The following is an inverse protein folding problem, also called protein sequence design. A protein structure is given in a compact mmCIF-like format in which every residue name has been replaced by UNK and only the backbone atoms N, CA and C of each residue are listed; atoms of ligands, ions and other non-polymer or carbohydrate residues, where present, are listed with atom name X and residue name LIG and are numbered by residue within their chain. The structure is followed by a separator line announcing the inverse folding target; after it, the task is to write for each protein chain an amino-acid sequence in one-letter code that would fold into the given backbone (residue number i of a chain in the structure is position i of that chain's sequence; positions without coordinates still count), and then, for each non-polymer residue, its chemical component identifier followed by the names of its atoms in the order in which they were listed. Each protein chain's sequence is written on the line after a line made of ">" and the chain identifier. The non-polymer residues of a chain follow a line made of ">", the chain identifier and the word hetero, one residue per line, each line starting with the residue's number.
data_IF_001251781637
#
_entry.id   IF_001251781637
#
_cell.length_a   1.000
_cell.length_b   1.000
_cell.length_c   1.000
_cell.angle_alpha   90.00
_cell.angle_beta   90.00
_cell.angle_gamma   90.00
#
_symmetry.space_group_name_H-M   'P 1'
#
loop_
_entity.id
_entity.type
_entity.pdbx_description
1 polymer ?
#
# COMPACT_ATOMS: atom_id res chain seq x y z
N UNK A 1 -19.85 12.56 -3.60
CA UNK A 1 -19.01 11.92 -2.71
C UNK A 1 -17.65 11.10 -3.04
N UNK A 2 -16.81 10.58 -3.09
CA UNK A 2 -16.10 9.95 -3.49
C UNK A 2 -15.75 8.45 -2.56
N UNK A 3 -15.88 6.96 -2.94
CA UNK A 3 -15.98 5.93 -1.80
C UNK A 3 -15.19 4.54 -3.04
N UNK A 4 -14.11 4.13 -2.89
CA UNK A 4 -13.42 3.04 -3.16
C UNK A 4 -14.10 1.92 -2.72
N UNK A 5 -14.49 0.87 -3.54
CA UNK A 5 -14.96 -0.07 -3.59
C UNK A 5 -14.63 -1.48 -4.23
N UNK A 6 -14.39 -2.41 -3.48
CA UNK A 6 -13.78 -3.57 -4.06
C UNK A 6 -15.16 -4.66 -4.54
N UNK A 7 -14.92 -4.89 -6.05
CA UNK A 7 -16.02 -5.86 -6.49
C UNK A 7 -14.98 -7.03 -6.96
N UNK A 8 -15.79 -8.13 -6.14
CA UNK A 8 -16.16 -9.33 -6.59
C UNK A 8 -16.39 -10.26 -8.21
N UNK A 9 -15.24 -10.52 -8.87
CA UNK A 9 -15.86 -11.38 -10.44
C UNK A 9 -15.95 -12.43 -10.64
N UNK A 10 -17.03 -12.72 -11.09
CA UNK A 10 -17.92 -14.23 -11.45
C UNK A 10 -16.81 -14.84 -12.11
N UNK A 11 -15.93 -14.39 -13.34
CA UNK A 11 -14.90 -15.12 -13.84
C UNK A 11 -13.88 -14.62 -13.60
N UNK A 12 -12.47 -15.61 -13.75
CA UNK A 12 -10.88 -14.99 -13.67
C UNK A 12 -10.66 -13.76 -14.56
N UNK A 13 -10.83 -12.93 -14.34
CA UNK A 13 -10.61 -11.51 -15.07
C UNK A 13 -8.96 -10.85 -14.60
N UNK A 14 -9.00 -11.47 -13.36
CA UNK A 14 -7.83 -11.25 -12.36
C UNK A 14 -7.17 -11.59 -11.52
N UNK A 15 -5.86 -11.56 -10.65
CA UNK A 15 -5.31 -12.73 -10.35
C UNK A 15 -5.99 -13.07 -8.80
N UNK A 16 -7.29 -12.23 -8.38
CA UNK A 16 -7.65 -12.96 -7.28
C UNK A 16 -9.41 -12.34 -7.57
N UNK A 17 -9.60 -12.98 -8.77
CA UNK A 17 -11.36 -12.55 -8.49
C UNK A 17 -11.89 -11.11 -8.36
N UNK A 18 -10.87 -9.84 -7.68
CA UNK A 18 -11.67 -9.30 -7.57
C UNK A 18 -10.72 -7.91 -8.24
N UNK A 19 -11.93 -6.69 -7.93
CA UNK A 19 -11.13 -5.27 -8.53
C UNK A 19 -11.21 -4.30 -7.92
N UNK A 20 -10.46 -3.26 -7.57
CA UNK A 20 -10.94 -2.30 -6.68
C UNK A 20 -10.84 -0.94 -7.68
N UNK A 21 -11.97 -0.30 -7.69
CA UNK A 21 -12.51 0.70 -8.21
C UNK A 21 -13.11 1.83 -7.23
N UNK A 22 -12.93 3.10 -8.33
CA UNK A 22 -13.41 4.43 -7.84
C UNK A 22 -14.87 4.40 -8.09
N UNK A 23 -15.49 4.96 -7.14
CA UNK A 23 -17.13 5.51 -7.23
C UNK A 23 -17.64 6.59 -6.88
N UNK A 24 -18.09 7.58 -7.87
CA UNK A 24 -18.90 8.60 -7.77
C UNK A 24 -20.33 7.95 -6.73
N UNK A 25 -20.47 8.25 -5.02
CA UNK A 25 -21.64 8.49 -4.56
C UNK A 25 -23.24 9.23 -5.03
N UNK A 26 -22.60 10.20 -5.96
CA UNK A 26 -24.10 10.71 -6.12
C UNK A 26 -24.95 10.07 -7.35
N UNK A 27 -23.98 9.80 -8.55
CA UNK A 27 -24.53 8.87 -9.73
C UNK A 27 -24.09 7.50 -9.26
N UNK A 28 -23.99 7.16 -8.40
CA UNK A 28 -23.73 5.31 -7.80
C UNK A 28 -22.88 4.79 -8.75
N UNK A 29 -22.10 5.01 -9.53
CA UNK A 29 -21.46 4.86 -11.35
C UNK A 29 -19.66 4.70 -10.75
N UNK A 30 -18.98 3.58 -10.97
CA UNK A 30 -18.07 4.02 -11.15
C UNK A 30 -17.04 5.38 -12.05
N UNK A 31 -16.08 6.19 -11.53
CA UNK A 31 -15.90 7.50 -12.20
C UNK A 31 -14.51 6.88 -13.29
N UNK A 32 -15.67 6.94 -15.12
CA UNK A 32 -14.87 6.58 -16.43
C UNK A 32 -13.27 6.37 -15.97
N UNK A 33 -12.53 7.16 -15.79
CA UNK A 33 -10.99 7.12 -16.27
C UNK A 33 -10.34 6.01 -15.04
N UNK A 34 -11.11 5.93 -14.09
CA UNK A 34 -9.98 5.46 -12.79
C UNK A 34 -10.79 3.63 -13.23
N UNK A 35 -12.08 3.78 -13.65
CA UNK A 35 -12.29 2.30 -14.07
C UNK A 35 -11.82 1.75 -15.06
N UNK A 36 -10.91 2.46 -16.31
CA UNK A 36 -10.29 2.26 -17.32
C UNK A 36 -9.35 2.14 -16.79
N UNK A 37 -8.33 2.63 -16.17
CA UNK A 37 -7.27 2.69 -15.37
C UNK A 37 -7.12 1.29 -14.30
N UNK A 38 -7.74 0.72 -13.91
CA UNK A 38 -7.89 -0.12 -12.86
C UNK A 38 -8.15 -1.68 -14.11
N UNK A 39 -8.76 -1.45 -15.44
CA UNK A 39 -9.30 -2.52 -16.16
C UNK A 39 -7.69 -2.59 -16.55
N UNK A 40 -7.24 -1.85 -17.18
CA UNK A 40 -5.77 -1.83 -17.96
C UNK A 40 -4.67 -1.99 -17.43
N UNK A 41 -4.57 -1.43 -16.57
CA UNK A 41 -3.74 -1.09 -15.96
C UNK A 41 -3.07 -2.14 -14.69
N UNK A 42 -4.07 -1.47 -13.42
CA UNK A 42 -3.93 -1.99 -12.12
C UNK A 42 -4.74 -4.01 -12.20
N UNK A 43 -5.57 -4.46 -13.17
CA UNK A 43 -6.10 -5.76 -12.81
C UNK A 43 -4.92 -6.99 -12.57
N UNK A 44 -3.56 -6.98 -13.18
CA UNK A 44 -2.80 -7.80 -12.57
C UNK A 44 -2.21 -7.82 -11.61
N UNK A 45 -1.96 -6.45 -11.19
CA UNK A 45 -1.58 -5.82 -9.99
C UNK A 45 -2.04 -6.63 -8.54
N UNK A 46 -1.11 -6.41 -7.36
CA UNK A 46 -1.85 -7.06 -5.91
C UNK A 46 -2.81 -6.22 -5.19
N UNK A 47 -4.01 -7.01 -5.42
CA UNK A 47 -4.97 -6.27 -3.96
C UNK A 47 -4.35 -5.08 -3.21
N UNK A 48 -3.36 -5.02 -2.78
CA UNK A 48 -3.13 -4.12 -1.59
C UNK A 48 -2.43 -2.62 -2.78
N UNK A 49 -2.04 -2.93 -3.69
CA UNK A 49 -1.79 -2.11 -4.95
C UNK A 49 -2.57 -1.00 -5.18
N UNK A 50 -3.53 -2.12 -5.93
CA UNK A 50 -5.19 -1.69 -6.29
C UNK A 50 -5.70 -0.78 -5.24
N UNK A 51 -5.81 -0.99 -4.16
CA UNK A 51 -6.35 -0.45 -3.01
C UNK A 51 -5.41 0.51 -2.48
N UNK A 52 -4.07 1.04 -2.63
CA UNK A 52 -3.29 2.18 -2.54
C UNK A 52 -3.54 3.28 -3.57
N UNK A 53 -3.54 2.56 -4.88
CA UNK A 53 -3.50 2.77 -6.17
C UNK A 53 -4.79 3.88 -6.09
N UNK A 54 -6.25 3.28 -5.78
CA UNK A 54 -6.91 3.71 -6.24
C UNK A 54 -7.24 4.95 -5.09
N UNK A 55 -7.09 4.88 -3.58
CA UNK A 55 -7.03 5.70 -2.20
C UNK A 55 -6.15 6.98 -2.67
N UNK A 56 -5.43 7.06 -3.74
CA UNK A 56 -4.65 8.19 -4.19
C UNK A 56 -5.34 9.06 -5.49
N UNK A 57 -6.10 7.66 -6.42
CA UNK A 57 -7.37 9.08 -7.12
C UNK A 57 -8.56 9.20 -6.22
N UNK A 58 -8.84 8.96 -5.29
CA UNK A 58 -10.04 9.05 -4.68
C UNK A 58 -9.63 10.77 -4.13
N UNK A 59 -8.58 11.20 -3.61
CA UNK A 59 -8.25 11.87 -3.00
C UNK A 59 -8.03 13.05 -4.07
N UNK A 60 -7.42 12.87 -5.14
CA UNK A 60 -7.46 14.12 -6.35
C UNK A 60 -8.45 14.43 -6.34
N UNK A 61 -9.88 12.71 -6.86
CA UNK A 61 -11.15 13.60 -7.42
C UNK A 61 -11.60 14.34 -6.35
N UNK A 62 -11.88 14.03 -4.58
CA UNK A 62 -12.22 15.01 -3.81
C UNK A 62 -11.50 16.33 -4.34
N UNK A 63 -9.88 16.44 -3.61
CA UNK A 63 -9.28 17.79 -4.28
C UNK A 63 -10.15 18.41 -5.48
N UNK A 64 -9.98 18.14 -6.72
CA UNK A 64 -10.64 18.35 -8.00
C UNK A 64 -12.11 18.80 -7.62
N UNK A 65 -13.11 18.01 -7.06
CA UNK A 65 -14.48 18.38 -7.13
C UNK A 65 -14.64 19.71 -6.18
N UNK A 66 -14.01 19.26 -4.25
CA UNK A 66 -13.96 20.75 -4.02
C UNK A 66 -13.48 21.69 -4.17
N UNK A 67 -12.36 21.72 -5.12
CA UNK A 67 -11.93 23.61 -6.13
C UNK A 67 -13.00 23.70 -7.02
N UNK A 68 -13.36 22.91 -7.95
CA UNK A 68 -13.85 23.18 -9.18
C UNK A 68 -15.40 22.86 -9.23
N UNK A 69 -16.01 22.12 -8.33
CA UNK A 69 -17.36 21.93 -8.21
C UNK A 69 -18.08 20.97 -9.41
N UNK A 70 -16.77 20.50 -10.09
CA UNK A 70 -17.06 19.40 -10.72
C UNK A 70 -16.29 18.16 -10.78
N UNK A 71 -16.67 16.87 -11.99
CA UNK A 71 -15.98 16.11 -12.04
C UNK A 71 -14.49 15.85 -12.35
N UNK A 72 -13.38 15.38 -12.55
CA UNK A 72 -12.45 15.23 -13.14
C UNK A 72 -12.04 14.64 -14.01
N UNK A 73 -13.43 13.85 -14.35
CA UNK A 73 -13.33 13.33 -15.84
C UNK A 73 -14.34 14.27 -16.48
N UNK A 74 -15.30 15.13 -16.16
CA UNK A 74 -15.90 16.15 -17.25
C UNK A 74 -14.69 17.12 -17.26
N UNK A 75 -13.77 17.92 -16.69
CA UNK A 75 -13.02 18.61 -16.79
C UNK A 75 -12.04 17.96 -17.55
N UNK A 76 -11.40 16.93 -17.99
CA UNK A 76 -10.75 16.46 -18.84
C UNK A 76 -11.22 15.85 -20.16
N UNK A 77 -12.13 15.77 -19.98
CA UNK A 77 -12.86 15.49 -21.66
C UNK A 77 -13.16 16.70 -22.26
N UNK A 78 -13.88 17.69 -21.31
CA UNK A 78 -14.14 19.34 -22.18
C UNK A 78 -12.74 19.85 -22.20
N UNK A 79 -11.65 19.82 -21.74
CA UNK A 79 -10.13 20.62 -22.17
C UNK A 79 -9.72 19.74 -23.51
N UNK A 80 -10.48 18.86 -23.93
CA UNK A 80 -10.13 17.95 -25.10
C UNK A 80 -8.95 16.77 -24.61
N UNK A 81 -8.62 16.34 -23.35
CA UNK A 81 -7.30 15.85 -22.31
C UNK A 81 -6.22 16.71 -22.73
N UNK A 82 -6.64 17.82 -22.69
CA UNK A 82 -5.25 18.25 -22.69
C UNK A 82 -4.60 18.53 -21.07
N UNK A 83 -3.30 18.32 -21.12
CA UNK A 83 -2.55 17.71 -19.21
C UNK A 83 -2.13 18.86 -18.85
N UNK A 84 -2.17 20.05 -19.25
CA UNK A 84 -1.87 21.30 -18.60
C UNK A 84 -2.95 21.71 -17.39
N UNK A 85 -4.24 21.04 -17.38
CA UNK A 85 -5.27 21.01 -16.66
C UNK A 85 -5.18 20.50 -15.10
N UNK A 86 -4.02 19.41 -15.49
CA UNK A 86 -3.95 18.83 -14.16
C UNK A 86 -2.44 18.49 -13.47
N UNK A 87 -1.44 19.30 -14.50
CA UNK A 87 -0.39 19.75 -14.31
C UNK A 87 0.19 20.65 -13.39
N UNK A 88 -0.32 21.75 -13.94
CA UNK A 88 -0.82 23.33 -12.93
C UNK A 88 -1.23 23.12 -11.52
N UNK A 89 -2.03 21.54 -11.67
CA UNK A 89 -2.86 21.44 -10.18
C UNK A 89 -2.28 20.83 -9.01
N UNK A 90 -0.99 20.37 -9.15
CA UNK A 90 0.09 19.20 -8.81
C UNK A 90 0.45 19.91 -7.22
N UNK A 91 0.77 21.16 -7.16
CA UNK A 91 1.39 21.93 -5.93
C UNK A 91 0.12 22.42 -5.53
N UNK A 92 -1.03 22.66 -5.71
CA UNK A 92 -2.15 22.61 -5.20
C UNK A 92 -2.53 21.66 -4.36
N UNK A 93 -2.54 20.39 -4.81
CA UNK A 93 -2.83 19.15 -4.71
C UNK A 93 -2.28 18.43 -3.37
N UNK A 94 -0.66 19.05 -3.77
CA UNK A 94 0.05 18.63 -2.58
C UNK A 94 0.14 19.37 -0.83
N UNK A 95 -0.11 20.75 -1.35
CA UNK A 95 -0.96 21.12 -0.57
C UNK A 95 -2.12 21.24 0.37
N UNK A 96 -3.17 20.76 -0.46
CA UNK A 96 -4.41 19.99 -0.03
C UNK A 96 -4.06 18.76 0.92
N UNK A 97 -2.84 17.85 0.36
CA UNK A 97 -2.87 16.62 0.80
C UNK A 97 -2.06 16.94 2.22
N UNK A 98 -1.39 17.90 2.49
CA UNK A 98 -0.75 18.51 3.59
C UNK A 98 -1.56 18.78 4.80
N UNK A 99 -2.41 19.46 4.57
CA UNK A 99 -3.64 20.62 5.11
C UNK A 99 -4.69 19.34 5.57
N UNK A 100 -4.44 17.94 5.54
CA UNK A 100 -5.67 17.57 6.20
C UNK A 100 -6.55 17.12 5.12
N UNK A 101 -6.56 17.57 3.31
CA UNK A 101 -7.35 16.87 2.74
C UNK A 101 -8.58 18.31 2.96
N UNK A 102 -8.15 19.71 3.54
CA UNK A 102 -9.20 20.68 3.01
C UNK A 102 -8.12 21.65 2.57
N UNK A 103 -9.57 22.28 1.63
CA UNK A 103 -8.63 23.74 1.09
C UNK A 103 -8.80 24.77 1.50
N UNK A 104 -7.89 25.36 1.64
CA UNK A 104 -7.55 26.69 1.99
C UNK A 104 -6.72 27.53 0.83
N UNK A 105 -7.41 28.60 0.90
CA UNK A 105 -7.20 29.87 -0.08
C UNK A 105 -5.56 30.44 -0.02
N UNK A 106 -5.85 30.66 1.15
CA UNK A 106 -4.28 31.35 1.17
C UNK A 106 -3.15 30.52 1.36
N UNK A 107 -2.41 29.31 1.81
CA UNK A 107 -1.95 28.05 2.08
C UNK A 107 -0.81 28.32 1.62
N UNK A 108 0.56 29.10 2.06
CA UNK A 108 1.74 29.25 1.16
C UNK A 108 2.47 27.89 1.90
N UNK A 109 3.08 27.35 1.22
CA UNK A 109 4.25 26.45 1.66
C UNK A 109 5.57 26.53 2.03
N UNK A 110 5.74 27.34 3.30
CA UNK A 110 6.62 28.24 3.90
C UNK A 110 7.70 26.96 4.43
N UNK A 111 8.01 25.67 5.13
CA UNK A 111 8.54 24.52 5.05
C UNK A 111 8.12 23.45 5.14
N UNK A 112 8.64 22.40 5.03
CA UNK A 112 7.98 20.76 5.45
C UNK A 112 7.57 20.87 7.25
N UNK A 113 6.30 20.71 7.26
CA UNK A 113 5.08 20.53 8.76
C UNK A 113 5.68 18.85 9.20
N UNK A 114 6.09 19.54 10.54
CA UNK A 114 6.42 18.01 11.19
C UNK A 114 5.60 16.95 11.49
N UNK A 115 4.33 17.30 11.77
CA UNK A 115 3.18 16.70 11.92
C UNK A 115 2.86 15.88 10.92
N UNK A 116 3.12 16.01 9.69
CA UNK A 116 2.83 15.82 8.70
C UNK A 116 3.71 14.05 7.79
N UNK A 117 2.73 13.36 7.87
CA UNK A 117 3.48 12.38 7.19
C UNK A 117 4.07 12.04 5.36
N UNK A 118 5.01 12.72 5.77
CA UNK A 118 5.55 12.64 3.88
C UNK A 118 5.73 11.38 3.36
N UNK A 119 5.84 10.55 4.04
CA UNK A 119 6.27 9.28 3.29
C UNK A 119 5.23 8.54 2.59
N UNK A 120 3.72 9.22 3.35
CA UNK A 120 2.53 8.74 3.12
C UNK A 120 1.93 9.37 1.92
N UNK A 121 2.25 10.62 1.91
CA UNK A 121 1.93 11.98 0.72
C UNK A 121 2.91 11.53 -0.49
N UNK A 122 4.08 11.03 -0.01
CA UNK A 122 5.22 11.06 -1.54
C UNK A 122 4.43 9.66 -2.06
N UNK A 123 4.05 8.56 -1.33
CA UNK A 123 3.41 7.50 -2.10
C UNK A 123 2.15 7.10 -2.88
N UNK A 124 1.46 7.96 -2.17
CA UNK A 124 0.02 8.97 -2.77
C UNK A 124 0.51 9.51 -4.31
N UNK A 125 1.31 10.56 -4.37
CA UNK A 125 1.88 11.20 -5.41
C UNK A 125 2.24 10.22 -6.42
N UNK A 126 3.24 9.27 -5.94
CA UNK A 126 3.59 8.20 -6.98
C UNK A 126 2.63 7.47 -7.70
N UNK A 127 1.40 7.15 -7.02
CA UNK A 127 0.45 6.22 -7.59
C UNK A 127 -0.65 7.21 -8.60
N UNK A 128 -0.90 8.50 -7.76
CA UNK A 128 -1.35 9.34 -8.70
C UNK A 128 -0.64 9.92 -10.39
N UNK A 129 0.97 10.16 -10.26
CA UNK A 129 1.89 10.34 -11.43
C UNK A 129 1.56 9.37 -12.08
N UNK A 130 1.49 7.58 -12.08
CA UNK A 130 1.58 6.35 -12.64
C UNK A 130 0.19 6.66 -13.19
N UNK A 131 -1.24 7.01 -12.65
CA UNK A 131 -2.26 7.45 -13.16
C UNK A 131 -2.58 8.45 -14.32
N UNK A 132 -1.46 9.53 -14.60
CA UNK A 132 -1.16 10.85 -15.14
C UNK A 132 -0.34 10.08 -16.23
N UNK A 133 0.25 9.81 -16.41
CA UNK A 133 0.86 8.79 -16.99
C UNK A 133 0.47 8.01 -17.96
N UNK A 134 -0.82 6.97 -17.25
CA UNK A 134 -1.71 6.11 -18.40
C UNK A 134 -2.83 7.17 -19.04
N UNK A 135 -3.09 8.58 -18.51
CA UNK A 135 -4.22 9.42 -19.08
C UNK A 135 -3.36 9.69 -20.64
N UNK A 136 -2.02 9.78 -20.37
CA UNK A 136 -1.15 10.75 -21.18
C UNK A 136 -1.10 9.79 -22.29
N UNK A 137 -0.78 8.36 -21.67
CA UNK A 137 -0.73 7.20 -23.06
C UNK A 137 -1.91 6.89 -23.74
N UNK A 138 -2.49 6.88 -22.92
CA UNK A 138 -4.22 6.07 -23.73
C UNK A 138 -5.03 7.41 -24.74
N UNK A 139 -5.28 9.19 -23.83
CA UNK A 139 -5.36 9.89 -24.40
C UNK A 139 -5.19 11.07 -24.92
N UNK A 140 -3.95 10.98 -24.44
CA UNK A 140 -3.05 12.47 -25.47
C UNK A 140 -2.14 12.04 -26.21
N UNK A 141 -3.19 11.82 -27.42
CA UNK A 141 -2.19 10.93 -28.43
C UNK A 141 -2.64 11.95 -29.88
N UNK A 142 -1.80 11.78 -31.23
CA UNK A 142 -2.36 11.80 -31.85
C UNK A 142 -4.11 12.13 -32.67
N UNK A 143 -4.59 10.81 -31.94
CA UNK A 143 -6.29 10.18 -32.46
C UNK A 143 -6.64 11.40 -31.95
N UNK A 144 -6.65 11.92 -31.14
CA UNK A 144 -7.23 12.82 -30.25
C UNK A 144 -6.87 14.22 -30.02
N UNK A 145 -5.76 14.25 -30.56
CA UNK A 145 -4.69 15.95 -30.72
C UNK A 145 -4.47 16.32 -32.19
N UNK A 146 -4.83 17.66 -32.63
CA UNK A 146 -4.47 18.15 -33.76
C UNK A 146 -2.88 18.79 -34.17
N UNK A 147 -1.94 17.77 -33.30
CA UNK A 147 -0.81 18.15 -33.16
C UNK A 147 0.48 16.64 -34.16
N UNK A 148 1.26 17.38 -34.18
CA UNK A 148 2.71 16.45 -34.97
C UNK A 148 3.27 15.81 -34.23
N UNK A 149 3.33 14.15 -34.89
CA UNK A 149 3.89 13.36 -34.05
C UNK A 149 5.07 13.52 -33.14
N UNK A 150 6.09 14.38 -33.57
CA UNK A 150 8.03 14.90 -33.15
C UNK A 150 7.47 16.19 -31.88
N UNK A 151 5.74 17.08 -32.27
CA UNK A 151 5.62 18.05 -31.28
C UNK A 151 4.96 17.01 -30.05
N UNK A 152 4.44 16.54 -30.24
CA UNK A 152 3.30 15.45 -29.14
C UNK A 152 4.97 15.05 -28.21
N UNK A 153 5.76 14.51 -29.05
CA UNK A 153 7.51 13.59 -28.33
C UNK A 153 7.66 14.83 -27.72
N UNK A 154 8.14 15.86 -28.14
CA UNK A 154 8.83 16.69 -27.12
C UNK A 154 7.65 17.62 -25.96
N UNK A 155 6.79 17.42 -26.24
CA UNK A 155 5.82 17.98 -25.22
C UNK A 155 5.89 16.77 -24.45
N UNK A 156 5.79 15.73 -24.69
CA UNK A 156 5.89 14.10 -23.21
C UNK A 156 7.33 14.58 -23.07
N UNK A 157 8.06 14.75 -23.54
CA UNK A 157 9.43 14.59 -22.57
C UNK A 157 8.98 15.55 -21.77
N UNK A 158 9.17 16.72 -22.16
CA UNK A 158 8.89 18.28 -21.05
C UNK A 158 7.86 17.46 -19.95
N UNK A 159 6.53 17.20 -19.87
CA UNK A 159 6.07 16.78 -19.11
C UNK A 159 6.86 15.39 -18.10
N UNK A 160 7.23 14.52 -18.86
CA UNK A 160 7.86 13.90 -18.26
C UNK A 160 8.90 14.04 -16.91
N UNK A 161 9.79 14.86 -17.49
CA UNK A 161 10.66 15.69 -16.99
C UNK A 161 9.94 15.88 -15.75
N UNK A 162 8.92 17.13 -15.96
CA UNK A 162 8.42 17.81 -14.89
C UNK A 162 7.99 16.90 -13.77
N UNK A 163 7.29 15.59 -14.22
CA UNK A 163 6.34 14.72 -13.11
C UNK A 163 8.10 14.31 -12.10
N UNK A 164 8.79 13.94 -13.06
CA UNK A 164 10.23 13.05 -12.37
C UNK A 164 10.87 14.43 -11.54
N UNK A 165 10.80 15.61 -11.86
CA UNK A 165 11.21 16.70 -11.17
C UNK A 165 10.35 17.25 -9.59
N UNK A 166 8.96 16.85 -9.55
CA UNK A 166 8.18 16.84 -8.54
C UNK A 166 8.82 15.31 -7.87
N UNK A 167 8.27 14.62 -8.73
CA UNK A 167 8.93 13.04 -7.60
C UNK A 167 9.86 13.18 -6.81
N UNK A 168 10.95 14.09 -7.46
CA UNK A 168 12.44 13.88 -6.52
C UNK A 168 12.65 15.06 -5.68
N UNK A 169 11.71 16.14 -5.47
CA UNK A 169 11.51 17.22 -4.56
C UNK A 169 10.60 16.29 -3.44
N UNK A 170 9.19 15.86 -3.77
CA UNK A 170 8.77 15.11 -2.34
C UNK A 170 9.37 14.02 -2.10
N UNK A 171 10.24 13.16 -2.67
CA UNK A 171 11.22 12.25 -2.31
C UNK A 171 12.26 12.73 -1.40
N UNK A 172 13.11 13.61 -1.08
CA UNK A 172 13.51 14.75 -0.45
C UNK A 172 13.35 15.20 0.77
N UNK A 173 11.56 15.58 0.53
CA UNK A 173 10.75 15.97 1.78
C UNK A 173 10.43 14.33 2.75
N UNK A 174 10.20 13.18 2.16
CA UNK A 174 9.75 12.39 2.90
C UNK A 174 11.28 11.76 3.59
N UNK A 175 12.67 11.89 3.07
CA UNK A 175 13.68 11.59 3.60
C UNK A 175 14.15 12.69 4.69
N UNK A 176 14.04 14.09 4.77
CA UNK A 176 13.88 14.68 5.38
C UNK A 176 13.39 14.83 7.06
N UNK A 177 12.04 14.54 6.36
CA UNK A 177 11.13 14.09 7.64
C UNK A 177 11.23 13.11 8.74
N UNK A 178 11.93 11.68 7.81
CA UNK A 178 12.71 10.67 8.69
C UNK A 178 14.07 11.29 9.97
N UNK A 179 14.36 12.50 8.90
CA UNK A 179 15.56 12.87 10.06
C UNK A 179 15.30 13.92 10.99
N UNK A 180 14.51 14.81 10.86
CA UNK A 180 13.82 15.53 11.34
C UNK A 180 12.71 15.02 12.43
N UNK A 181 11.60 13.83 12.60
CA UNK A 181 11.41 13.06 13.47
C UNK A 181 12.53 11.92 13.99
N UNK A 182 13.70 12.18 13.96
CA UNK A 182 14.76 11.83 14.39
C UNK A 182 14.79 11.76 15.83
N UNK A 183 13.81 12.35 16.64
CA UNK A 183 13.57 11.66 18.06
C UNK A 183 12.65 10.69 18.23
N UNK A 184 12.45 10.08 16.95
CA UNK A 184 12.00 8.66 17.00
C UNK A 184 13.09 7.94 17.79
N UNK A 185 13.76 7.47 18.86
CA UNK A 185 14.31 6.82 19.27
C UNK A 185 14.86 5.73 19.04
N UNK A 186 15.84 5.44 18.21
CA UNK A 186 16.23 4.87 17.37
C UNK A 186 16.53 3.59 18.06
N UNK A 187 16.56 3.62 19.60
CA UNK A 187 16.59 2.49 20.48
C UNK A 187 15.30 1.18 20.72
N UNK A 188 14.23 1.53 20.17
CA UNK A 188 13.13 1.29 20.48
C UNK A 188 12.38 0.56 18.82
N UNK A 189 13.89 0.16 17.65
CA UNK A 189 13.32 -0.56 16.50
C UNK A 189 13.12 -2.31 16.69
N UNK A 190 13.81 -2.46 18.05
CA UNK A 190 14.31 -3.71 18.13
C UNK A 190 14.05 -3.74 19.58
N UNK A 191 14.05 -5.08 20.27
CA UNK A 191 14.20 -5.66 21.36
C UNK A 191 15.09 -5.72 21.96
N UNK A 192 16.05 -4.95 23.14
CA UNK A 192 17.15 -5.18 23.73
C UNK A 192 16.50 -6.70 24.24
N UNK A 193 17.65 -7.29 24.72
CA UNK A 193 17.98 -8.57 24.97
C UNK A 193 17.11 -9.03 26.47
N UNK A 194 17.52 -8.13 27.52
CA UNK A 194 16.13 -7.50 28.78
C UNK A 194 15.04 -7.70 27.86
N UNK A 195 14.46 -6.76 27.53
CA UNK A 195 13.28 -6.93 26.97
C UNK A 195 12.74 -8.19 26.23
N UNK A 196 13.72 -8.64 25.63
CA UNK A 196 13.29 -10.28 25.36
C UNK A 196 12.96 -11.14 26.09
N UNK A 197 13.79 -10.78 27.30
CA UNK A 197 13.85 -12.12 28.42
C UNK A 197 11.98 -12.03 28.98
N UNK A 198 12.43 -10.33 29.41
CA UNK A 198 11.23 -10.11 29.91
C UNK A 198 9.77 -10.31 28.98
N UNK A 199 9.69 -10.14 27.74
CA UNK A 199 8.46 -10.34 26.97
C UNK A 199 8.67 -12.11 27.00
N UNK A 200 9.46 -12.98 27.06
CA UNK A 200 9.29 -14.20 27.32
C UNK A 200 8.36 -14.41 29.03
N UNK A 201 8.68 -13.71 29.88
CA UNK A 201 8.21 -13.79 31.33
C UNK A 201 6.99 -14.16 31.20
N UNK A 202 6.54 -12.67 30.26
CA UNK A 202 4.97 -12.13 30.27
C UNK A 202 4.36 -12.96 29.71
N UNK A 203 4.83 -13.81 28.35
CA UNK A 203 4.12 -14.68 27.59
C UNK A 203 3.88 -16.14 27.91
N UNK A 204 4.55 -16.54 28.82
CA UNK A 204 5.12 -18.11 29.38
C UNK A 204 3.53 -18.63 29.30
N UNK A 205 3.33 -19.80 29.12
CA UNK A 205 1.68 -20.40 29.18
C UNK A 205 2.17 -20.94 30.46
N UNK A 206 0.50 -21.00 30.85
CA UNK A 206 0.69 -21.48 32.35
C UNK A 206 1.26 -22.93 32.63
N UNK A 207 1.68 -23.43 33.52
CA UNK A 207 2.50 -24.61 33.94
C UNK A 207 1.21 -25.18 35.25
N UNK A 208 1.07 -26.55 34.99
CA UNK A 208 0.43 -27.24 36.63
C UNK A 208 1.10 -27.01 37.41
N UNK A 209 2.31 -26.19 37.83
CA UNK A 209 3.26 -25.77 39.46
C UNK A 209 3.00 -24.04 39.80
N UNK A 210 2.77 -23.61 38.29
CA UNK A 210 3.47 -22.61 38.61
C UNK A 210 2.23 -21.28 37.46
N UNK A 211 1.15 -20.96 37.53
CA UNK A 211 0.33 -19.84 36.69
C UNK A 211 0.92 -19.00 37.14
N UNK A 212 1.14 -18.44 35.17
CA UNK A 212 1.45 -16.85 35.15
C UNK A 212 0.72 -15.76 35.23
N UNK A 213 0.62 -14.92 35.99
CA UNK A 213 -0.90 -13.87 36.68
C UNK A 213 -0.27 -12.82 35.49
N UNK A 214 0.96 -12.66 34.71
CA UNK A 214 1.45 -11.31 33.68
C UNK A 214 0.71 -11.83 32.45
N UNK A 215 0.37 -13.49 31.66
CA UNK A 215 0.18 -13.67 30.82
C UNK A 215 -1.48 -12.81 30.17
N UNK A 216 -1.50 -12.31 29.36
CA UNK A 216 -2.86 -11.36 29.10
C UNK A 216 -3.64 -12.23 28.49
N UNK A 217 -3.06 -13.70 27.84
CA UNK A 217 -4.18 -14.40 27.55
C UNK A 217 -5.21 -15.55 28.92
N UNK A 218 -6.17 -15.07 28.74
CA UNK A 218 -6.79 -16.44 30.01
C UNK A 218 -6.89 -17.67 29.80
N UNK A 219 -6.98 -18.54 28.58
CA UNK A 219 -7.21 -19.74 28.23
C UNK A 219 -5.73 -20.14 27.57
N UNK A 220 -5.32 -21.14 28.63
CA UNK A 220 -3.95 -22.32 27.87
C UNK A 220 -3.97 -22.47 26.83
N UNK A 221 -4.91 -22.51 25.61
CA UNK A 221 -5.13 -22.67 24.81
C UNK A 221 -4.28 -21.22 24.04
N UNK A 222 -5.13 -20.15 24.38
CA UNK A 222 -4.43 -18.96 23.15
C UNK A 222 -3.17 -18.49 23.96
N UNK A 223 -3.21 -19.03 25.47
CA UNK A 223 -1.42 -18.73 25.48
C UNK A 223 -0.35 -19.58 24.91
N UNK A 224 -0.63 -20.99 24.79
CA UNK A 224 0.30 -21.81 24.23
C UNK A 224 0.54 -21.30 22.37
N UNK A 225 -0.28 -21.11 21.60
CA UNK A 225 -1.11 -20.48 20.60
C UNK A 225 0.14 -18.87 20.16
N UNK A 226 -0.19 -18.11 21.10
CA UNK A 226 0.35 -16.87 21.12
C UNK A 226 1.71 -16.87 21.22
N UNK A 227 2.23 -18.11 22.14
CA UNK A 227 2.98 -18.17 22.77
C UNK A 227 4.14 -18.51 21.32
N UNK A 228 3.80 -19.66 20.88
CA UNK A 228 4.47 -20.24 19.65
C UNK A 228 4.47 -19.33 18.56
N UNK A 229 3.38 -18.61 18.51
CA UNK A 229 3.20 -16.92 17.17
C UNK A 229 4.69 -16.18 17.62
N UNK A 230 4.94 -16.08 18.60
CA UNK A 230 5.96 -14.72 19.35
C UNK A 230 7.10 -15.15 18.99
N UNK A 231 7.99 -16.78 19.57
CA UNK A 231 8.43 -17.39 19.52
C UNK A 231 9.34 -17.74 17.68
N UNK A 232 8.19 -18.19 17.11
CA UNK A 232 8.37 -18.32 15.79
C UNK A 232 8.99 -16.68 15.33
N UNK A 233 8.06 -15.34 15.40
CA UNK A 233 8.66 -14.52 15.25
C UNK A 233 9.93 -14.24 15.44
N UNK A 234 10.15 -14.42 16.78
CA UNK A 234 11.65 -14.07 17.81
C UNK A 234 12.62 -14.75 17.13
N UNK A 235 12.84 -15.50 16.93
CA UNK A 235 13.69 -16.49 16.35
C UNK A 235 14.22 -16.94 15.93
N UNK A 236 12.95 -16.92 14.38
CA UNK A 236 12.98 -17.22 13.42
C UNK A 236 12.97 -16.16 12.25
N UNK A 237 12.52 -14.59 12.47
CA UNK A 237 12.45 -13.63 11.79
C UNK A 237 10.92 -13.89 10.83
N UNK A 238 9.97 -14.60 11.45
CA UNK A 238 9.19 -14.43 10.62
C UNK A 238 8.33 -13.02 10.70
N UNK A 239 7.95 -13.24 9.22
CA UNK A 239 7.00 -12.38 9.02
C UNK A 239 5.57 -12.75 9.15
N UNK A 240 4.69 -11.46 9.55
CA UNK A 240 3.23 -12.00 10.00
C UNK A 240 2.19 -12.86 8.76
N UNK A 241 2.91 -12.23 7.35
CA UNK A 241 2.18 -13.08 6.45
C UNK A 241 2.94 -14.46 6.50
N UNK A 242 4.08 -14.63 6.50
CA UNK A 242 4.38 -15.65 6.47
C UNK A 242 4.57 -17.03 7.42
N UNK A 243 4.01 -16.24 8.62
CA UNK A 243 3.67 -17.32 9.92
C UNK A 243 1.64 -17.51 9.97
N UNK A 244 0.92 -16.70 8.96
CA UNK A 244 -0.01 -16.93 8.31
C UNK A 244 -0.12 -17.88 7.28
N UNK A 245 0.45 -18.38 6.77
CA UNK A 245 0.72 -19.57 6.19
C UNK A 245 0.96 -21.09 6.23
N UNK A 246 1.41 -20.81 7.67
CA UNK A 246 1.91 -21.46 8.11
C UNK A 246 0.92 -23.40 8.09
N UNK A 247 1.11 -24.14 8.23
CA UNK A 247 0.13 -25.32 8.37
C UNK A 247 1.11 -26.47 9.23
N UNK A 248 0.52 -27.59 9.18
CA UNK A 248 0.92 -28.42 10.13
C UNK A 248 1.66 -29.56 9.34
N UNK A 249 1.97 -29.05 8.02
CA UNK A 249 2.55 -29.66 6.65
C UNK A 249 4.31 -29.04 6.41
N UNK A 250 4.13 -27.47 7.31
CA UNK A 250 4.98 -26.87 6.66
C UNK A 250 6.52 -27.14 7.76
N UNK A 251 6.25 -28.12 8.68
CA UNK A 251 7.37 -28.60 9.49
C UNK A 251 7.80 -30.22 8.90
N UNK A 252 8.70 -30.00 8.35
CA UNK A 252 9.39 -31.46 8.12
C UNK A 252 10.53 -31.96 8.55
N UNK A 253 10.83 -33.31 9.01
CA UNK A 253 12.16 -34.05 9.27
C UNK A 253 13.05 -34.05 8.12
N UNK A 254 14.23 -33.58 8.84
CA UNK A 254 15.05 -33.95 7.48
C UNK A 254 15.10 -35.71 7.32
N UNK A 255 15.61 -36.17 6.22
CA UNK A 255 15.77 -37.51 5.94
C UNK A 255 17.17 -38.39 6.49
N UNK A 256 17.94 -37.35 6.81
CA UNK A 256 19.47 -37.78 7.08
C UNK A 256 19.82 -36.90 8.53
N UNK A 257 19.08 -36.35 8.71
CA UNK A 257 19.05 -35.88 10.49
C UNK A 257 18.31 -35.97 11.13
N UNK A 258 17.91 -35.82 12.65
CA UNK A 258 17.27 -35.86 13.92
C UNK A 258 16.99 -34.38 13.60
N UNK A 259 16.82 -33.58 12.17
CA UNK A 259 16.93 -32.17 12.59
C UNK A 259 15.22 -31.57 11.88
N UNK A 260 14.52 -30.74 12.18
CA UNK A 260 13.35 -30.16 11.57
C UNK A 260 13.52 -29.00 10.67
N UNK A 261 12.78 -29.02 9.72
CA UNK A 261 12.86 -27.40 9.02
C UNK A 261 11.92 -27.03 8.85
N UNK A 262 11.51 -25.50 8.99
CA UNK A 262 9.78 -24.88 8.69
C UNK A 262 10.39 -24.64 7.12
N UNK A 263 9.31 -24.75 6.68
CA UNK A 263 9.03 -24.35 5.13
C UNK A 263 8.10 -23.21 4.75
N UNK A 264 8.23 -22.49 4.65
CA UNK A 264 7.54 -20.81 4.15
C UNK A 264 7.59 -21.46 2.56
N UNK A 265 6.09 -21.46 2.24
CA UNK A 265 5.26 -21.27 0.88
C UNK A 265 4.02 -20.90 0.94
N UNK A 266 3.45 -20.29 -0.56
CA UNK A 266 2.61 -20.34 -0.28
C UNK A 266 1.14 -21.63 -0.23
N UNK A 267 0.31 -21.48 0.29
CA UNK A 267 -0.59 -22.76 0.91
C UNK A 267 -1.85 -22.41 -0.67
N UNK A 268 -2.35 -23.62 -1.19
CA UNK A 268 -3.76 -23.70 -2.17
C UNK A 268 -4.56 -24.15 -1.20
N UNK A 269 -4.89 -23.73 0.03
CA UNK A 269 -6.13 -23.93 0.61
C UNK A 269 -7.20 -22.97 0.41
N UNK A 270 -8.35 -23.76 -0.39
CA UNK A 270 -9.59 -23.57 -0.34
C UNK A 270 -10.27 -23.19 0.58
N UNK A 271 -10.27 -23.72 1.28
CA UNK A 271 -11.04 -23.62 2.30
C UNK A 271 -10.65 -22.40 3.16
N UNK A 272 -9.63 -21.48 2.95
CA UNK A 272 -9.36 -20.37 3.59
C UNK A 272 -10.58 -18.96 3.54
N UNK A 273 -10.95 -18.80 4.45
CA UNK A 273 -12.01 -18.11 4.88
C UNK A 273 -12.01 -16.48 5.03
N UNK A 274 -10.62 -16.30 5.30
CA UNK A 274 -10.02 -14.97 5.14
C UNK A 274 -10.53 -14.42 4.31
N UNK A 275 -10.94 -12.87 4.22
CA UNK A 275 -11.27 -11.85 3.64
C UNK A 275 -9.76 -11.37 3.08
N UNK A 276 -8.83 -11.16 3.65
CA UNK A 276 -7.33 -10.99 2.98
C UNK A 276 -6.68 -12.66 3.47
N UNK A 277 -6.69 -13.15 2.17
CA UNK A 277 -5.99 -14.29 2.01
C UNK A 277 -4.06 -13.77 2.37
N UNK A 278 -3.64 -14.54 3.38
CA UNK A 278 -2.17 -14.32 2.96
C UNK A 278 -1.36 -14.77 2.05
N UNK A 279 -0.52 -14.08 1.15
CA UNK A 279 0.22 -14.44 0.19
C UNK A 279 2.04 -14.20 0.15
N UNK A 280 2.55 -15.27 0.11
CA UNK A 280 4.24 -14.94 -0.62
C UNK A 280 4.09 -13.85 -1.61
N UNK A 281 4.69 -12.29 -1.72
CA UNK A 281 4.69 -11.62 -2.81
C UNK A 281 5.99 -11.80 -3.40
N UNK A 282 7.01 -11.90 -3.20
CA UNK A 282 8.67 -12.20 -3.41
C UNK A 282 9.01 -13.49 -3.50
N UNK A 283 9.60 -14.04 -4.49
CA UNK A 283 10.40 -15.57 -4.36
C UNK A 283 11.44 -15.16 -3.47
N UNK A 284 12.12 -14.16 -3.16
CA UNK A 284 12.97 -14.38 -1.72
C UNK A 284 12.02 -15.09 -0.31
N UNK A 285 10.96 -14.69 -0.56
CA UNK A 285 10.09 -15.10 1.05
C UNK A 285 9.39 -16.60 1.23
N UNK A 286 9.67 -17.31 -0.14
CA UNK A 286 9.78 -18.36 0.26
C UNK A 286 11.58 -18.83 0.69
N UNK A 287 11.43 -19.42 1.97
CA UNK A 287 12.53 -19.99 2.80
C UNK A 287 11.81 -21.39 2.99
N UNK A 288 13.06 -21.56 3.72
CA UNK A 288 13.43 -22.92 5.15
C UNK A 288 14.37 -22.86 5.44
N UNK A 289 13.60 -22.79 6.65
CA UNK A 289 14.53 -21.76 7.98
C UNK A 289 14.92 -23.84 8.99
N UNK A 290 15.82 -23.86 9.63
CA UNK A 290 16.38 -24.86 10.01
C UNK A 290 15.94 -24.56 11.67
N UNK A 291 14.70 -25.91 12.30
CA UNK A 291 14.26 -25.43 13.67
C UNK A 291 16.05 -25.82 14.07
N UNK A 292 16.18 -24.89 15.49
CA UNK A 292 17.05 -25.03 16.72
C UNK A 292 16.39 -26.38 17.21
N UNK A 293 17.09 -27.03 18.19
CA UNK A 293 16.47 -28.01 19.09
C UNK A 293 16.17 -27.41 20.37
#
# INVERSE_FOLDING_TARGET
>A
MFVVKTIKLSKKYSNQNHIVLLFDTSATVPCLYPLLYSLTALRFQSFATQQSDMLALKFWYEFWYQKYSTLFCESFLSSKYEPEIFLSEIDSFIVFLENNKKLGTNLIRLRSNIDVNYMTITQRLRSLFKYFVYLLDEYWNVRYQDITIKELTNRRKRIDLFLLSKKRIFGRFSKRSLTVKSEINYNFKSLTNEMMVRLYKIIRPDQTASINTENPFSTKSHQLRNFLIVHLMMNYGLRVGELMLLTKRSIKKSLNSDSYSLIITNTDDEHDSRLRKPSIKNEQSYRVIKLDR
#
